data_IF_119614565286
#
_entry.id   IF_119614565286
#
_cell.length_a   1.000
_cell.length_b   1.000
_cell.length_c   1.000
_cell.angle_alpha   90.00
_cell.angle_beta   90.00
_cell.angle_gamma   90.00
#
_symmetry.space_group_name_H-M   'P 1'
#
loop_
_entity.id
_entity.type
_entity.pdbx_description
1 polymer ?
#
# COMPACT_ATOMS: atom_id res chain seq x y z
N UNK A 1 57.07 9.94 13.94
CA UNK A 1 55.85 10.49 13.06
C UNK A 1 54.75 9.85 13.24
N UNK A 2 53.93 9.80 14.14
CA UNK A 2 52.30 9.21 14.28
C UNK A 2 51.74 9.51 13.31
N UNK A 3 51.08 8.89 12.41
CA UNK A 3 49.43 9.00 11.35
C UNK A 3 48.39 8.37 12.04
N UNK A 4 47.54 9.10 13.11
CA UNK A 4 46.32 9.02 13.02
C UNK A 4 45.32 8.93 12.06
N UNK A 5 44.86 7.14 12.10
CA UNK A 5 44.31 7.15 10.93
C UNK A 5 42.80 7.23 12.24
N UNK A 6 41.68 7.94 11.36
CA UNK A 6 40.68 8.79 11.83
C UNK A 6 39.53 7.67 11.52
N UNK A 7 39.32 6.47 11.95
CA UNK A 7 38.45 5.47 11.98
C UNK A 7 37.00 6.01 11.92
N UNK A 8 36.25 6.94 10.85
CA UNK A 8 34.57 7.04 10.74
C UNK A 8 33.95 5.51 10.75
N UNK A 9 33.70 5.05 11.80
CA UNK A 9 32.86 3.79 11.75
C UNK A 9 31.65 3.94 10.94
N UNK A 10 30.94 3.57 9.64
CA UNK A 10 29.40 3.78 9.12
C UNK A 10 28.80 2.85 10.52
N UNK A 11 28.63 3.42 11.31
CA UNK A 11 27.53 2.88 11.88
C UNK A 11 25.87 1.91 11.07
N UNK A 12 26.33 0.87 10.65
CA UNK A 12 25.22 0.08 10.05
C UNK A 12 24.06 0.54 11.01
N UNK A 13 22.72 0.87 10.71
CA UNK A 13 21.49 1.07 11.40
C UNK A 13 20.96 -0.48 11.31
N UNK A 14 21.35 -0.80 12.70
CA UNK A 14 20.67 -2.18 12.75
C UNK A 14 19.39 -1.84 12.89
N UNK A 15 18.53 -2.23 11.99
CA UNK A 15 16.79 -2.29 12.10
C UNK A 15 16.61 -3.05 13.30
N UNK A 16 15.84 -2.51 14.12
CA UNK A 16 15.55 -3.33 15.30
C UNK A 16 14.27 -4.23 14.47
N UNK A 17 14.59 -5.10 15.51
CA UNK A 17 13.55 -6.50 15.15
C UNK A 17 11.92 -6.03 15.65
N UNK A 18 11.04 -6.46 14.37
CA UNK A 18 9.59 -6.21 14.22
C UNK A 18 9.05 -6.61 15.66
N UNK A 19 8.04 -5.46 15.78
CA UNK A 19 7.00 -5.67 17.21
C UNK A 19 5.51 -6.69 16.53
N UNK A 20 4.82 -7.41 16.98
CA UNK A 20 3.67 -7.88 16.95
C UNK A 20 2.60 -7.43 17.28
N UNK A 21 1.58 -7.76 16.73
CA UNK A 21 0.05 -7.50 17.09
C UNK A 21 -0.90 -8.57 16.81
N UNK A 22 -1.11 -8.88 18.12
CA UNK A 22 -2.01 -9.97 18.02
C UNK A 22 -3.49 -10.02 17.61
N UNK A 23 -3.57 -10.27 16.34
CA UNK A 23 -5.00 -9.93 15.92
C UNK A 23 -6.50 -10.79 16.45
N UNK A 24 -5.96 -11.88 16.55
CA UNK A 24 -6.73 -13.33 17.12
C UNK A 24 -6.63 -14.23 17.98
N UNK A 25 -6.58 -15.02 18.43
CA UNK A 25 -6.25 -15.66 19.58
C UNK A 25 -4.72 -16.54 19.22
N UNK A 26 -4.17 -16.20 18.02
CA UNK A 26 -2.94 -17.09 17.08
C UNK A 26 -2.71 -16.40 15.95
N UNK A 27 -3.21 -15.30 15.50
CA UNK A 27 -2.59 -14.80 14.00
C UNK A 27 -1.85 -13.80 14.92
N UNK A 28 -0.52 -12.92 14.42
CA UNK A 28 0.18 -12.11 14.34
C UNK A 28 0.76 -11.20 13.36
N UNK A 29 0.36 -9.95 13.31
CA UNK A 29 0.94 -9.06 12.23
C UNK A 29 2.05 -8.36 12.89
N UNK A 30 3.17 -8.34 11.89
CA UNK A 30 4.38 -7.79 12.06
C UNK A 30 4.52 -6.08 11.83
N UNK A 31 4.73 -5.59 12.31
CA UNK A 31 4.69 -4.02 11.84
C UNK A 31 5.91 -3.50 13.28
N UNK A 32 6.88 -2.23 12.10
CA UNK A 32 7.72 -1.40 12.85
C UNK A 32 6.77 0.01 13.15
N UNK A 33 6.63 0.52 14.22
CA UNK A 33 6.81 2.14 14.23
C UNK A 33 7.42 3.17 14.78
N UNK A 34 7.46 4.68 13.99
CA UNK A 34 8.21 5.50 15.11
C UNK A 34 6.88 6.80 15.94
N UNK A 35 7.19 6.55 16.75
CA UNK A 35 6.87 7.76 17.27
C UNK A 35 7.01 9.33 17.60
N UNK A 36 5.68 10.33 17.28
CA UNK A 36 5.64 11.71 16.68
C UNK A 36 4.36 12.03 16.98
N UNK A 37 4.57 13.46 15.98
CA UNK A 37 2.69 14.01 16.80
C UNK A 37 1.77 13.50 15.18
N UNK A 38 0.68 13.71 15.53
CA UNK A 38 -0.38 13.61 15.03
C UNK A 38 -0.49 14.87 13.42
N UNK A 39 -0.87 14.85 12.75
CA UNK A 39 -1.53 13.38 11.86
C UNK A 39 -0.14 12.68 11.38
N UNK A 40 -0.10 11.26 11.87
CA UNK A 40 0.75 10.12 11.39
C UNK A 40 0.90 9.94 10.18
N UNK A 41 1.72 8.71 10.12
CA UNK A 41 1.57 8.16 8.74
C UNK A 41 1.76 6.56 8.56
N UNK A 42 0.81 6.06 7.58
CA UNK A 42 0.50 4.19 8.04
C UNK A 42 0.77 4.15 6.31
N UNK A 43 1.55 3.19 6.35
CA UNK A 43 2.27 2.74 5.15
C UNK A 43 1.45 1.65 4.74
N UNK A 44 0.95 0.96 3.72
CA UNK A 44 -0.06 0.07 3.13
C UNK A 44 0.86 -0.06 2.15
N UNK A 45 1.11 -1.84 2.23
CA UNK A 45 1.83 -2.61 1.24
C UNK A 45 1.45 -3.34 -0.34
N UNK A 46 2.06 -3.64 -1.44
CA UNK A 46 1.57 -4.05 -2.41
C UNK A 46 1.61 -5.22 -2.13
N UNK A 47 0.23 -6.10 -2.96
CA UNK A 47 0.81 -7.73 -3.01
C UNK A 47 1.95 -8.52 -3.45
N UNK A 48 1.75 -9.16 -2.21
CA UNK A 48 3.27 -9.68 -2.02
C UNK A 48 4.43 -9.12 -1.89
N UNK A 49 4.73 -8.06 -1.79
CA UNK A 49 5.26 -7.20 -0.64
C UNK A 49 5.69 -7.26 0.78
N UNK A 50 6.23 -6.66 1.14
CA UNK A 50 6.96 -6.32 2.88
C UNK A 50 7.05 -5.08 3.28
N UNK A 51 7.14 -4.80 4.22
CA UNK A 51 7.19 -3.12 4.43
C UNK A 51 8.42 -2.63 5.20
N UNK A 52 9.64 -3.70 4.12
CA UNK A 52 10.81 -3.23 4.01
C UNK A 52 11.28 -2.72 3.10
N UNK A 53 10.15 -2.70 2.11
CA UNK A 53 10.59 -1.72 0.93
C UNK A 53 11.26 -0.14 0.61
N UNK A 54 11.78 0.31 -0.39
CA UNK A 54 12.03 1.71 -0.51
C UNK A 54 10.74 2.27 -0.03
N UNK A 55 9.70 2.29 -1.21
CA UNK A 55 8.47 3.16 -0.12
C UNK A 55 8.30 3.50 1.01
N UNK A 56 7.95 2.67 1.19
CA UNK A 56 7.84 2.88 3.07
C UNK A 56 9.08 3.37 3.97
N UNK A 57 10.33 2.28 3.57
CA UNK A 57 11.57 3.46 4.27
C UNK A 57 11.64 4.53 3.81
N UNK A 58 11.01 5.25 2.64
CA UNK A 58 10.94 6.82 1.87
C UNK A 58 10.02 7.39 3.08
N UNK A 59 9.15 6.74 3.56
CA UNK A 59 8.06 7.37 4.12
C UNK A 59 7.93 7.66 6.04
N UNK A 60 9.40 6.83 6.24
CA UNK A 60 9.60 6.36 7.46
C UNK A 60 10.41 7.43 7.96
N UNK A 61 11.61 7.63 7.09
CA UNK A 61 12.46 8.78 7.12
C UNK A 61 11.74 10.04 6.73
N UNK A 62 10.75 10.16 6.20
CA UNK A 62 10.08 11.56 6.02
C UNK A 62 9.22 11.81 7.35
N UNK A 63 8.86 10.84 8.04
CA UNK A 63 8.12 11.38 8.73
C UNK A 63 9.11 11.46 10.08
N UNK A 64 10.20 10.88 10.32
CA UNK A 64 11.21 11.10 11.46
C UNK A 64 12.26 12.21 11.23
N UNK A 65 12.13 12.86 9.93
CA UNK A 65 12.48 14.29 9.49
C UNK A 65 11.64 15.38 10.26
N UNK A 66 10.26 15.07 9.91
CA UNK A 66 9.20 15.90 10.14
C UNK A 66 8.77 15.55 11.50
N UNK A 67 9.47 15.11 12.31
CA UNK A 67 8.62 14.91 13.57
C UNK A 67 7.22 13.62 14.02
N UNK A 68 6.96 13.05 12.78
CA UNK A 68 5.25 12.49 12.76
C UNK A 68 5.57 11.25 13.19
N UNK A 69 4.59 10.57 13.66
CA UNK A 69 4.48 9.07 13.77
C UNK A 69 3.97 8.58 12.75
N UNK A 70 4.90 7.65 12.48
CA UNK A 70 5.15 6.09 11.41
C UNK A 70 4.84 5.29 11.78
N UNK A 71 3.80 4.57 10.79
CA UNK A 71 3.80 2.81 10.84
C UNK A 71 3.75 2.25 9.54
N UNK A 72 4.43 0.94 9.33
CA UNK A 72 4.70 0.25 8.39
C UNK A 72 4.48 -1.27 8.83
N UNK A 73 3.54 -2.08 8.17
CA UNK A 73 3.04 -3.57 8.79
C UNK A 73 3.16 -4.33 7.62
N UNK A 74 3.03 -5.54 7.47
CA UNK A 74 3.23 -6.83 7.06
C UNK A 74 1.60 -7.35 7.15
N UNK A 75 0.72 -7.67 6.00
CA UNK A 75 -0.44 -8.19 6.16
C UNK A 75 -0.85 -9.67 6.62
N UNK A 76 -1.72 -10.42 7.25
CA UNK A 76 -1.40 -11.54 6.93
C UNK A 76 -0.41 -12.01 5.41
N UNK A 77 -0.35 -13.31 5.88
CA UNK A 77 0.33 -14.02 4.88
C UNK A 77 1.27 -13.17 3.96
N UNK A 78 1.93 -12.12 4.65
CA UNK A 78 3.12 -11.35 3.72
C UNK A 78 3.96 -11.34 4.90
N UNK A 79 5.55 -11.15 4.36
CA UNK A 79 6.43 -10.70 4.78
C UNK A 79 6.86 -11.74 6.49
N UNK A 80 6.63 -10.44 7.42
CA UNK A 80 7.05 -11.37 8.68
C UNK A 80 5.96 -11.34 9.09
N UNK A 81 4.47 -11.40 8.88
CA UNK A 81 3.38 -11.83 9.77
C UNK A 81 2.74 -13.07 9.59
N UNK A 82 2.40 -13.88 10.47
CA UNK A 82 1.66 -14.96 10.37
C UNK A 82 1.07 -15.32 9.00
N UNK A 83 0.23 -16.90 9.26
CA UNK A 83 -0.64 -16.61 7.95
C UNK A 83 -0.23 -17.12 7.11
N UNK A 84 -0.98 -17.77 6.16
CA UNK A 84 -0.98 -18.31 4.39
C UNK A 84 -1.22 -17.21 3.23
N UNK A 85 0.02 -16.93 2.45
CA UNK A 85 -0.41 -15.89 1.36
C UNK A 85 -1.33 -15.89 0.32
N UNK A 86 -1.50 -17.41 -0.01
CA UNK A 86 -2.98 -17.81 -0.82
C UNK A 86 -3.82 -17.40 -0.25
N UNK A 87 -3.94 -17.84 1.38
CA UNK A 87 -5.15 -17.70 2.40
C UNK A 87 -6.28 -16.06 1.86
N UNK A 88 -5.01 -15.25 1.32
CA UNK A 88 -5.75 -13.95 1.67
C UNK A 88 -6.49 -13.65 1.08
N UNK A 89 -7.23 -12.23 1.24
CA UNK A 89 -8.57 -11.77 0.48
C UNK A 89 -8.61 -10.54 0.54
N UNK A 90 -9.02 -10.00 0.20
CA UNK A 90 -9.39 -7.83 0.23
C UNK A 90 -9.83 -7.49 1.40
N UNK A 91 -10.75 -8.48 1.78
CA UNK A 91 -11.48 -8.44 3.24
C UNK A 91 -10.67 -8.70 4.39
N UNK A 92 -9.44 -10.05 4.36
CA UNK A 92 -9.03 -10.10 5.42
C UNK A 92 -7.85 -9.10 5.49
N UNK A 93 -7.07 -8.78 4.82
CA UNK A 93 -5.98 -7.66 4.70
C UNK A 93 -6.76 -6.15 4.69
N UNK A 94 -7.94 -6.12 4.46
CA UNK A 94 -8.85 -4.55 4.74
C UNK A 94 -8.51 -4.74 6.79
N UNK A 95 -9.13 -6.04 7.27
CA UNK A 95 -9.31 -6.25 8.48
C UNK A 95 -7.91 -5.79 9.24
N UNK A 96 -7.30 -6.81 8.95
CA UNK A 96 -5.78 -6.23 9.31
C UNK A 96 -5.61 -4.89 9.40
N UNK A 97 -5.74 -3.97 8.40
CA UNK A 97 -5.45 -2.56 8.17
C UNK A 97 -6.43 -2.12 9.40
N UNK A 98 -7.51 -2.22 9.60
CA UNK A 98 -8.11 -1.58 10.58
C UNK A 98 -8.23 -1.93 11.75
N UNK A 99 -7.02 -3.48 12.25
CA UNK A 99 -6.72 -3.18 13.19
C UNK A 99 -5.65 -2.95 14.01
N UNK A 100 -4.69 -2.87 13.06
CA UNK A 100 -3.71 -1.89 13.04
C UNK A 100 -3.87 -0.57 12.97
N UNK A 101 -4.51 0.20 12.46
CA UNK A 101 -5.32 1.44 12.66
C UNK A 101 -5.58 1.70 13.81
N UNK A 102 -6.84 1.09 14.60
CA UNK A 102 -7.12 0.95 15.55
C UNK A 102 -6.58 1.03 17.04
N UNK A 103 -5.77 -0.55 16.67
CA UNK A 103 -4.90 -0.24 17.84
C UNK A 103 -3.43 -0.16 18.16
N UNK A 104 -3.05 0.72 16.90
CA UNK A 104 -1.47 1.09 16.91
C UNK A 104 -1.30 2.33 16.65
N UNK A 105 -2.34 3.01 16.42
CA UNK A 105 -2.61 4.69 15.79
C UNK A 105 -3.30 5.74 16.84
N UNK A 106 -3.29 6.68 17.36
CA UNK A 106 -4.13 7.46 17.90
C UNK A 106 -4.29 8.49 16.61
N UNK A 107 -5.32 9.01 16.64
CA UNK A 107 -5.88 10.35 15.88
C UNK A 107 -5.86 10.47 14.70
N UNK A 108 -5.97 11.24 13.41
CA UNK A 108 -6.57 11.09 12.17
C UNK A 108 -5.20 10.54 11.69
N UNK A 109 -5.02 9.54 10.42
CA UNK A 109 -3.76 9.14 9.67
C UNK A 109 -3.77 9.76 8.68
N UNK A 110 -2.45 10.08 7.54
CA UNK A 110 -2.53 9.78 6.10
C UNK A 110 -1.40 8.21 6.04
N UNK A 111 -3.16 8.07 5.18
CA UNK A 111 -2.69 6.73 4.53
C UNK A 111 -1.72 6.52 3.28
N UNK A 112 -0.44 6.20 3.35
CA UNK A 112 0.46 6.10 1.79
C UNK A 112 -0.03 4.26 1.19
N UNK A 113 -0.86 4.28 0.25
CA UNK A 113 -0.93 2.88 0.00
C UNK A 113 -0.26 2.42 -1.85
N UNK A 114 0.38 1.50 -1.57
CA UNK A 114 1.12 1.35 -3.04
C UNK A 114 0.52 0.34 -3.22
N UNK A 115 0.39 -0.02 -4.68
CA UNK A 115 -0.64 -1.03 -5.24
C UNK A 115 -2.15 -1.44 -4.91
N UNK A 116 -1.68 -2.94 -4.11
CA UNK A 116 -2.96 -3.17 -3.71
C UNK A 116 -3.15 -2.40 -2.50
N UNK A 117 -2.11 -1.39 -1.66
CA UNK A 117 -2.11 -1.11 -0.57
C UNK A 117 -2.88 0.47 -0.71
N UNK A 118 -3.03 0.60 -1.74
CA UNK A 118 -4.00 1.86 -2.83
C UNK A 118 -5.23 1.58 -2.84
N UNK A 119 -6.08 0.18 -3.32
CA UNK A 119 -7.34 -0.46 -2.77
C UNK A 119 -7.73 -0.31 -1.49
N UNK A 120 -6.94 -1.12 -0.43
CA UNK A 120 -7.35 -1.45 0.87
C UNK A 120 -7.39 -0.07 1.68
N UNK A 121 -6.31 1.22 1.15
CA UNK A 121 -6.64 2.76 1.53
C UNK A 121 -8.12 2.88 1.78
N UNK A 122 -8.28 2.70 0.14
CA UNK A 122 -9.74 3.01 -0.19
C UNK A 122 -11.32 2.93 1.20
N UNK A 123 -10.52 1.13 1.16
CA UNK A 123 -12.01 0.41 2.13
C UNK A 123 -11.63 0.71 3.53
N UNK A 124 -10.33 0.93 4.27
CA UNK A 124 -10.04 1.43 5.64
C UNK A 124 -10.84 3.51 5.83
N UNK A 125 -10.64 4.14 4.71
CA UNK A 125 -10.95 5.23 4.82
C UNK A 125 -12.69 5.45 4.84
N UNK A 126 -13.22 4.56 3.88
CA UNK A 126 -14.82 4.64 4.21
C UNK A 126 -15.02 3.88 5.52
N UNK A 127 -14.17 2.89 6.08
CA UNK A 127 -15.02 2.00 7.18
C UNK A 127 -14.95 2.95 8.34
N UNK A 128 -13.73 3.93 8.21
CA UNK A 128 -12.76 5.08 9.70
C UNK A 128 -12.64 6.29 9.04
N UNK A 129 -13.74 7.01 8.48
CA UNK A 129 -13.89 8.35 7.90
C UNK A 129 -13.07 9.07 8.46
N UNK A 130 -13.22 9.23 10.16
CA UNK A 130 -13.01 10.27 11.03
C UNK A 130 -11.41 9.96 11.61
N UNK A 131 -10.72 8.85 11.41
CA UNK A 131 -9.14 8.38 11.28
C UNK A 131 -8.76 8.61 10.12
N UNK A 132 -8.95 9.26 9.03
CA UNK A 132 -8.57 9.46 7.75
C UNK A 132 -7.95 11.26 7.80
N UNK A 133 -6.76 11.15 7.99
CA UNK A 133 -6.36 12.90 7.60
C UNK A 133 -6.48 13.28 6.18
N UNK A 134 -5.58 12.29 5.56
CA UNK A 134 -5.62 11.81 3.83
C UNK A 134 -5.22 11.17 3.43
N UNK A 135 -5.09 10.85 2.24
CA UNK A 135 -4.51 9.48 1.14
C UNK A 135 -4.15 9.92 0.38
N UNK A 136 -2.31 9.02 0.08
CA UNK A 136 -1.77 8.99 -0.88
C UNK A 136 -1.81 8.02 -1.57
N UNK A 137 -2.15 7.61 -2.66
CA UNK A 137 -1.79 6.19 -3.78
C UNK A 137 -0.68 6.18 -4.64
N UNK A 138 -0.16 5.28 -4.86
CA UNK A 138 0.95 4.84 -5.49
C UNK A 138 1.18 4.03 -6.55
N UNK A 139 0.78 4.10 -7.21
CA UNK A 139 0.24 2.68 -8.51
C UNK A 139 -1.09 2.05 -8.13
N UNK A 140 -2.06 3.04 -7.37
CA UNK A 140 -3.37 2.49 -6.72
C UNK A 140 -3.87 1.22 -7.57
N UNK A 141 -4.31 0.33 -7.23
CA UNK A 141 -4.97 -0.74 -7.81
C UNK A 141 -6.12 -1.07 -7.40
N UNK A 142 -7.01 -0.65 -7.29
CA UNK A 142 -8.33 -0.64 -6.80
C UNK A 142 -9.43 -1.85 -8.00
N UNK A 143 -9.80 -2.67 -7.14
CA UNK A 143 -10.64 -3.37 -8.40
C UNK A 143 -10.00 -4.47 -9.09
N UNK A 144 -8.39 -4.56 -9.05
CA UNK A 144 -7.37 -5.45 -9.53
C UNK A 144 -7.96 -6.85 -9.88
N UNK A 145 -8.48 -7.50 -9.00
CA UNK A 145 -8.98 -8.65 -8.88
C UNK A 145 -10.23 -9.11 -10.01
N UNK A 146 -11.15 -8.32 -10.18
CA UNK A 146 -11.83 -8.04 -11.52
C UNK A 146 -11.49 -7.65 -12.67
N UNK A 147 -10.97 -6.52 -13.09
CA UNK A 147 -10.13 -5.84 -14.04
C UNK A 147 -9.44 -6.11 -14.51
N UNK A 148 -8.18 -6.12 -13.76
CA UNK A 148 -6.99 -7.08 -14.36
C UNK A 148 -6.45 -9.00 -13.83
N UNK A 149 -7.39 -8.85 -13.40
CA UNK A 149 -6.86 -10.87 -13.21
C UNK A 149 -8.03 -11.07 -13.87
N UNK A 150 -9.51 -11.58 -13.42
CA UNK A 150 -10.65 -11.79 -14.07
C UNK A 150 -11.08 -11.86 -15.39
N UNK A 151 -11.09 -10.78 -15.52
CA UNK A 151 -11.69 -9.82 -16.92
C UNK A 151 -10.16 -10.06 -17.72
N UNK A 152 -9.27 -10.43 -17.81
CA UNK A 152 -8.05 -10.45 -18.25
C UNK A 152 -7.86 -12.21 -19.09
N UNK A 153 -8.99 -13.00 -18.23
CA UNK A 153 -8.49 -14.30 -18.58
C UNK A 153 -9.73 -14.93 -19.72
N UNK A 154 -9.19 -15.34 -21.11
CA UNK A 154 -10.07 -16.22 -21.55
C UNK A 154 -10.72 -17.25 -21.01
N UNK A 155 -11.52 -17.73 -21.65
CA UNK A 155 -12.81 -18.77 -20.97
C UNK A 155 -11.98 -19.98 -20.29
N UNK A 156 -10.87 -20.57 -21.44
CA UNK A 156 -10.22 -21.80 -21.02
C UNK A 156 -9.66 -21.70 -19.44
N UNK A 157 -9.34 -20.33 -19.61
CA UNK A 157 -8.98 -19.90 -18.05
C UNK A 157 -9.63 -19.51 -17.20
N UNK A 158 -10.77 -18.99 -17.15
CA UNK A 158 -11.44 -18.70 -16.67
C UNK A 158 -12.02 -20.14 -15.78
N UNK A 159 -12.71 -20.98 -16.90
CA UNK A 159 -12.73 -22.28 -16.75
C UNK A 159 -11.82 -23.00 -15.76
N UNK A 160 -10.76 -23.14 -16.30
CA UNK A 160 -9.57 -23.57 -15.26
C UNK A 160 -9.66 -23.29 -13.94
N UNK A 161 -9.70 -21.74 -13.84
CA UNK A 161 -9.15 -20.94 -12.29
C UNK A 161 -10.92 -21.36 -11.72
N UNK A 162 -11.98 -22.23 -12.37
CA UNK A 162 -13.23 -22.15 -11.23
C UNK A 162 -13.22 -23.67 -11.07
N UNK A 163 -12.41 -24.19 -11.73
CA UNK A 163 -12.53 -25.82 -11.42
C UNK A 163 -11.33 -26.01 -10.22
N UNK A 164 -10.04 -25.51 -10.25
CA UNK A 164 -9.34 -26.09 -9.73
C UNK A 164 -8.95 -25.11 -8.31
N UNK A 165 -9.27 -23.81 -8.49
CA UNK A 165 -9.75 -22.71 -7.35
C UNK A 165 -8.41 -21.85 -7.17
N UNK A 166 -8.18 -22.18 -8.32
CA UNK A 166 -6.67 -20.96 -8.27
C UNK A 166 -6.34 -20.87 -9.65
N UNK A 167 -5.41 -19.62 -10.37
CA UNK A 167 -4.62 -19.88 -11.12
C UNK A 167 -3.34 -19.33 -11.43
N UNK A 168 -2.13 -19.69 -12.09
CA UNK A 168 -0.50 -19.06 -12.34
C UNK A 168 -0.73 -17.94 -13.50
N UNK A 169 0.07 -16.44 -13.43
CA UNK A 169 -0.18 -15.81 -14.34
C UNK A 169 1.04 -15.77 -14.18
N UNK A 170 2.33 -15.61 -15.27
CA UNK A 170 3.31 -15.10 -14.92
C UNK A 170 3.84 -13.42 -14.54
N UNK A 171 4.91 -14.29 -13.81
CA UNK A 171 4.88 -12.85 -13.03
C UNK A 171 6.36 -11.72 -13.63
N UNK A 172 6.53 -10.95 -13.94
CA UNK A 172 6.94 -9.46 -14.55
C UNK A 172 8.44 -9.50 -13.71
N UNK A 173 8.31 -9.96 -12.33
CA UNK A 173 10.20 -9.84 -11.73
C UNK A 173 10.08 -10.72 -11.56
N UNK A 174 10.50 -11.90 -11.73
CA UNK A 174 10.50 -13.58 -11.44
C UNK A 174 10.26 -14.61 -12.67
N UNK A 175 11.16 -15.59 -12.33
CA UNK A 175 10.40 -16.95 -13.40
C UNK A 175 9.25 -17.61 -12.16
N UNK A 176 9.50 -17.68 -11.33
CA UNK A 176 8.44 -17.80 -10.66
C UNK A 176 6.74 -17.67 -11.02
N UNK A 177 6.07 -18.12 -11.66
CA UNK A 177 4.55 -17.23 -11.52
C UNK A 177 4.24 -16.71 -10.39
N UNK A 178 3.50 -16.09 -10.21
CA UNK A 178 1.93 -15.60 -9.15
C UNK A 178 1.40 -16.28 -9.40
N UNK A 179 0.72 -16.75 -8.10
CA UNK A 179 -0.56 -17.70 -7.73
C UNK A 179 -2.18 -16.91 -7.55
N UNK A 180 -2.83 -16.74 -8.18
CA UNK A 180 -3.95 -15.55 -7.93
C UNK A 180 -5.48 -17.12 -7.55
N UNK A 181 -5.47 -17.21 -5.77
CA UNK A 181 -7.06 -17.96 -5.74
C UNK A 181 -8.17 -17.12 -6.34
N UNK A 182 -9.16 -17.94 -6.41
CA UNK A 182 -10.26 -17.43 -7.09
C UNK A 182 -11.28 -17.16 -5.66
N UNK A 183 -10.64 -17.29 -4.36
CA UNK A 183 -11.52 -16.78 -3.34
C UNK A 183 -10.97 -15.30 -3.30
N UNK A 184 -9.60 -14.62 -3.82
CA UNK A 184 -9.14 -13.44 -3.75
C UNK A 184 -10.36 -12.68 -4.85
N UNK A 185 -10.58 -13.53 -5.93
CA UNK A 185 -11.46 -12.41 -7.14
C UNK A 185 -13.25 -12.41 -6.69
N UNK A 186 -13.38 -13.65 -5.99
CA UNK A 186 -14.46 -13.70 -5.46
C UNK A 186 -14.68 -12.50 -4.22
N UNK A 187 -13.60 -12.70 -3.18
CA UNK A 187 -13.93 -11.48 -2.14
C UNK A 187 -13.78 -10.59 -2.79
N UNK A 188 -12.89 -9.76 -3.63
CA UNK A 188 -13.02 -8.51 -3.93
C UNK A 188 -13.73 -8.08 -5.05
N UNK A 189 -14.98 -8.81 -5.19
CA UNK A 189 -16.21 -8.15 -5.70
C UNK A 189 -16.79 -7.27 -4.78
N UNK A 190 -17.08 -7.58 -3.60
CA UNK A 190 -17.74 -7.40 -2.89
C UNK A 190 -16.78 -5.39 -2.23
N UNK A 191 -15.50 -5.18 -2.82
CA UNK A 191 -15.06 -4.02 -2.57
C UNK A 191 -14.71 -3.27 -3.66
N UNK A 192 -15.47 -3.28 -4.79
CA UNK A 192 -15.39 -2.43 -6.18
C UNK A 192 -15.56 -0.87 -5.61
N UNK A 193 -14.46 0.13 -6.37
CA UNK A 193 -14.74 1.11 -5.85
C UNK A 193 -14.74 1.99 -7.47
N UNK A 194 -14.21 1.64 -8.83
CA UNK A 194 -14.70 2.01 -9.86
C UNK A 194 -15.45 1.87 -10.65
N UNK A 195 -16.77 1.88 -10.19
CA UNK A 195 -17.99 1.52 -10.77
C UNK A 195 -19.21 2.33 -10.42
N UNK A 196 -18.94 3.30 -9.10
CA UNK A 196 -19.76 3.70 -8.54
C UNK A 196 -19.11 5.10 -7.45
N UNK A 197 -20.10 6.18 -7.45
CA UNK A 197 -19.13 7.16 -6.62
C UNK A 197 -18.88 6.28 -4.85
N UNK A 198 -17.47 7.16 -4.91
CA UNK A 198 -16.72 6.46 -3.65
C UNK A 198 -16.81 7.90 -2.68
N UNK A 199 -17.59 7.67 -1.11
CA UNK A 199 -17.83 8.82 -0.42
C UNK A 199 -16.41 8.82 0.66
N UNK A 200 -15.51 9.16 0.01
CA UNK A 200 -14.29 9.84 0.46
C UNK A 200 -14.14 11.21 0.57
N UNK A 201 -13.79 12.17 1.45
CA UNK A 201 -14.24 13.47 1.28
C UNK A 201 -12.59 13.94 1.94
N UNK A 202 -11.89 13.11 2.38
CA UNK A 202 -10.57 13.48 2.79
C UNK A 202 -9.77 14.11 1.60
N UNK A 203 -8.73 15.00 1.73
CA UNK A 203 -7.94 15.31 0.69
C UNK A 203 -7.23 14.21 -0.07
N UNK A 204 -7.19 13.21 -1.48
CA UNK A 204 -5.94 12.73 -1.85
C UNK A 204 -5.39 13.04 -3.23
N UNK A 205 -4.15 12.45 -3.01
CA UNK A 205 -2.90 12.57 -4.34
C UNK A 205 -2.71 11.19 -4.93
N UNK A 206 -2.68 10.64 -6.14
CA UNK A 206 -2.63 9.90 -6.59
C UNK A 206 -1.64 9.94 -7.21
N UNK A 207 -0.62 9.22 -6.89
CA UNK A 207 1.04 9.21 -7.89
C UNK A 207 1.03 7.75 -8.81
N UNK A 208 0.57 7.87 -10.34
CA UNK A 208 1.35 6.86 -11.47
C UNK A 208 2.25 7.04 -12.33
N UNK A 209 2.47 6.26 -12.83
CA UNK A 209 4.14 6.12 -13.61
C UNK A 209 2.72 6.03 -15.22
N UNK A 210 3.30 6.22 -16.27
CA UNK A 210 2.43 6.26 -17.61
C UNK A 210 3.15 4.92 -18.24
N UNK A 211 4.24 4.28 -17.86
CA UNK A 211 4.70 3.18 -18.42
C UNK A 211 4.44 1.80 -17.08
N UNK A 212 3.57 2.31 -16.87
CA UNK A 212 3.14 1.23 -15.85
C UNK A 212 1.98 0.06 -16.46
N UNK A 213 3.06 -1.36 -16.81
CA UNK A 213 2.63 -2.14 -17.66
C UNK A 213 2.12 -3.22 -16.75
N UNK A 214 1.44 -3.42 -15.29
CA UNK A 214 0.81 -4.09 -14.90
C UNK A 214 -0.59 -3.29 -14.18
N UNK A 215 -0.19 -1.90 -13.84
CA UNK A 215 -1.94 -1.46 -13.14
C UNK A 215 -1.70 0.04 -14.42
N UNK A 216 -3.23 -0.02 -15.49
CA UNK A 216 -3.00 1.02 -16.43
C UNK A 216 -3.26 2.61 -15.52
N UNK A 217 -2.28 3.23 -15.98
CA UNK A 217 -2.34 4.88 -15.50
C UNK A 217 -3.58 5.58 -15.18
N UNK A 218 -4.56 4.78 -16.39
CA UNK A 218 -5.87 5.54 -16.39
C UNK A 218 -6.93 5.21 -15.28
N UNK A 219 -6.80 4.12 -14.45
CA UNK A 219 -7.27 4.18 -13.10
C UNK A 219 -7.38 4.77 -12.25
N UNK A 220 -5.88 6.06 -12.32
CA UNK A 220 -5.69 7.03 -11.38
C UNK A 220 -6.71 8.29 -11.57
N UNK A 221 -7.12 8.20 -12.97
CA UNK A 221 -7.97 9.62 -13.03
C UNK A 221 -9.19 8.73 -13.19
N UNK A 222 -9.42 7.65 -13.25
CA UNK A 222 -11.04 7.31 -13.27
C UNK A 222 -11.06 7.00 -11.52
N UNK A 223 -10.42 6.52 -11.11
CA UNK A 223 -10.35 6.83 -9.44
C UNK A 223 -10.56 8.21 -8.67
N UNK A 224 -10.28 8.96 -9.02
CA UNK A 224 -10.15 10.63 -9.15
C UNK A 224 -11.78 10.83 -9.58
N UNK A 225 -12.14 10.71 -10.12
CA UNK A 225 -13.47 10.73 -10.77
C UNK A 225 -14.74 10.24 -10.12
N UNK A 226 -14.53 9.03 -9.07
CA UNK A 226 -15.22 8.75 -8.37
C UNK A 226 -15.26 9.23 -7.11
N UNK A 227 -14.12 9.68 -6.25
CA UNK A 227 -13.85 10.25 -5.39
C UNK A 227 -15.23 12.01 -5.03
N UNK A 228 -15.97 11.57 -3.75
CA UNK A 228 -16.15 12.78 -3.54
C UNK A 228 -15.45 13.90 -3.17
N UNK A 229 -14.47 13.95 -2.34
CA UNK A 229 -13.21 15.08 -1.97
C UNK A 229 -12.96 15.99 -3.40
N UNK A 230 -13.34 17.40 -2.92
CA UNK A 230 -12.88 18.12 -3.44
C UNK A 230 -11.19 18.54 -3.85
N UNK A 231 -10.96 17.76 -3.10
CA UNK A 231 -9.57 18.41 -3.34
C UNK A 231 -8.69 16.82 -3.38
N UNK A 232 -8.52 16.57 -4.91
CA UNK A 232 -8.25 15.99 -5.67
C UNK A 232 -7.30 15.69 -6.63
N UNK A 233 -5.67 15.42 -6.07
CA UNK A 233 -4.60 15.52 -7.18
C UNK A 233 -3.97 13.89 -7.83
N UNK A 234 -3.95 14.08 -9.10
CA UNK A 234 -3.38 13.57 -9.68
C UNK A 234 -1.97 13.55 -10.70
N UNK A 235 -1.36 12.82 -10.16
CA UNK A 235 0.31 13.45 -10.47
C UNK A 235 1.17 12.27 -11.63
N UNK A 236 0.74 12.46 -12.80
CA UNK A 236 1.46 10.97 -13.94
C UNK A 236 2.82 11.46 -14.47
N UNK A 237 3.40 10.64 -14.25
CA UNK A 237 5.10 10.32 -14.58
C UNK A 237 5.45 9.48 -15.79
N UNK A 238 5.98 10.09 -16.79
CA UNK A 238 5.63 9.51 -18.23
C UNK A 238 6.84 8.89 -18.02
N UNK A 239 7.71 8.44 -17.66
CA UNK A 239 9.19 7.43 -17.50
C UNK A 239 8.54 6.69 -16.23
N UNK A 240 7.98 6.38 -15.31
CA UNK A 240 7.65 5.45 -14.48
C UNK A 240 6.57 4.28 -14.52
N UNK A 241 7.57 3.30 -14.42
CA UNK A 241 6.88 1.82 -13.99
C UNK A 241 5.95 1.66 -13.10
N UNK A 242 5.35 0.88 -12.92
CA UNK A 242 4.89 -0.23 -11.79
C UNK A 242 5.33 0.14 -10.16
N UNK A 243 6.60 -0.43 -10.14
CA UNK A 243 7.57 -0.27 -9.11
C UNK A 243 7.65 1.31 -8.61
N UNK A 244 7.62 2.25 -8.90
CA UNK A 244 7.67 3.62 -8.88
C UNK A 244 8.57 3.94 -7.54
N UNK A 245 10.16 3.90 -7.48
CA UNK A 245 10.63 3.36 -6.67
C UNK A 245 12.33 4.12 -7.61
N UNK A 246 12.33 4.59 -8.56
CA UNK A 246 13.30 5.46 -8.66
C UNK A 246 13.61 6.40 -8.10
N UNK A 247 14.91 7.60 -7.95
CA UNK A 247 14.69 8.20 -7.30
C UNK A 247 14.36 9.50 -7.44
N UNK A 248 13.98 9.93 -8.84
CA UNK A 248 12.92 11.15 -8.82
C UNK A 248 11.90 11.15 -8.57
N UNK A 249 11.25 9.19 -8.16
CA UNK A 249 10.00 9.00 -8.12
C UNK A 249 9.58 9.13 -6.53
N UNK A 250 10.44 8.55 -6.06
CA UNK A 250 10.69 8.82 -4.40
C UNK A 250 10.86 10.25 -4.02
N UNK A 251 11.63 10.98 -4.83
CA UNK A 251 11.64 12.24 -4.24
C UNK A 251 10.09 13.11 -4.24
N UNK A 252 9.74 12.60 -5.55
CA UNK A 252 8.11 13.02 -5.67
C UNK A 252 7.31 12.40 -4.62
N UNK A 253 7.21 11.59 -4.28
CA UNK A 253 6.60 10.89 -3.22
C UNK A 253 6.48 11.84 -1.96
N UNK A 254 7.87 12.22 -1.38
CA UNK A 254 8.35 13.20 -0.37
C UNK A 254 7.51 14.58 -0.77
N UNK A 255 7.41 15.09 -1.75
CA UNK A 255 6.60 16.21 -2.01
C UNK A 255 5.60 16.16 -1.56
N UNK A 256 5.34 15.01 -2.40
CA UNK A 256 3.19 14.41 -2.38
C UNK A 256 2.93 14.88 -0.49
N UNK A 257 3.82 14.04 -0.31
CA UNK A 257 3.50 13.73 1.62
C UNK A 257 3.80 15.55 2.21
N UNK A 258 4.71 16.18 2.09
CA UNK A 258 4.86 17.66 2.10
C UNK A 258 3.67 18.63 1.79
N UNK A 259 2.69 18.58 0.40
CA UNK A 259 1.82 18.72 0.26
C UNK A 259 0.80 18.51 0.54
N UNK A 260 0.61 16.92 1.31
CA UNK A 260 -0.67 16.76 2.01
C UNK A 260 -0.62 17.24 3.35
N UNK A 261 0.76 17.28 4.01
CA UNK A 261 0.87 17.36 5.55
C UNK A 261 0.41 19.71 5.11
N UNK A 262 0.66 20.32 4.23
CA UNK A 262 0.47 21.54 4.24
C UNK A 262 -0.87 21.61 3.77
N UNK A 263 -1.59 20.81 3.38
CA UNK A 263 -3.03 21.24 3.31
C UNK A 263 -4.15 20.58 4.71
N UNK A 264 -3.52 20.45 5.84
CA UNK A 264 -3.71 19.62 6.63
C UNK A 264 -3.50 20.96 8.03
N UNK A 265 -2.48 21.62 7.95
CA UNK A 265 -1.96 23.11 8.48
C UNK A 265 -3.22 23.93 8.27
#
# INVERSE_FOLDING_TARGET
>A
NAFHGDGTQHQGSFMSAPEFLTIDNSSRIAYRRLEGHSPGVVFLIGHGSDMDGTKALTCEDWARRNGRAFLRFDYSGHGQSDGNFLDGTISSWTNDCLAVLDRLTEGPQILVGSSLGGWLMLNVALARPARIAGLIGIAAAPDFTAELIWDSLDKTQQTQMQDTGQIALPNPYSDDPVVYPMALVTDGKAHLHLQAPVNITAPVHLLHGMQDDEVPWQTATRLAEKLASENVQVSLVRNAGHRFSEPDQIALLGDALDGMLAKLS
#
